data_IF_535585280721
#
_entry.id   IF_535585280721
#
_cell.length_a   1.000
_cell.length_b   1.000
_cell.length_c   1.000
_cell.angle_alpha   90.00
_cell.angle_beta   90.00
_cell.angle_gamma   90.00
#
_symmetry.space_group_name_H-M   'P 1'
#
loop_
_entity.id
_entity.type
_entity.pdbx_description
1 polymer ?
#
# COMPACT_ATOMS: atom_id res chain seq x y z
N UNK A 1 2.02 -11.78 -6.56
CA UNK A 1 2.96 -12.28 -5.49
C UNK A 1 2.27 -13.44 -4.46
N UNK A 2 2.72 -14.30 -4.98
CA UNK A 2 2.14 -15.52 -3.78
C UNK A 2 2.19 -15.68 -2.58
N UNK A 3 3.38 -14.98 -2.00
CA UNK A 3 3.48 -14.31 -0.77
C UNK A 3 2.37 -13.63 0.11
N UNK A 4 2.18 -12.57 -0.76
CA UNK A 4 1.20 -11.91 -0.53
C UNK A 4 -0.13 -12.26 -0.80
N UNK A 5 -0.88 -13.32 -0.60
CA UNK A 5 -2.22 -13.68 -0.93
C UNK A 5 -2.83 -13.78 0.38
N UNK A 6 -4.40 -13.80 0.50
CA UNK A 6 -5.33 -14.13 2.04
C UNK A 6 -4.65 -15.20 2.42
N UNK A 7 -4.58 -16.24 1.49
CA UNK A 7 -4.37 -17.68 2.35
C UNK A 7 -3.10 -17.50 2.85
N UNK A 8 -2.18 -16.83 2.38
CA UNK A 8 -0.77 -17.07 2.97
C UNK A 8 -0.91 -16.13 4.36
N UNK A 9 -1.45 -15.19 4.08
CA UNK A 9 -1.39 -14.55 5.67
C UNK A 9 -2.53 -15.20 7.00
N UNK A 10 -3.32 -16.37 6.33
CA UNK A 10 -4.23 -17.08 7.19
C UNK A 10 -3.21 -18.03 7.86
N UNK A 11 -2.66 -18.75 6.88
CA UNK A 11 -1.19 -20.26 7.00
C UNK A 11 -0.16 -19.13 7.90
N UNK A 12 0.06 -17.64 8.09
CA UNK A 12 1.27 -17.58 8.59
C UNK A 12 0.71 -17.19 10.40
N UNK A 13 -0.17 -16.68 10.24
CA UNK A 13 -1.19 -16.72 11.49
C UNK A 13 -1.48 -17.52 12.43
N UNK A 14 -1.93 -18.91 11.39
CA UNK A 14 -2.17 -20.41 12.23
C UNK A 14 -0.31 -20.32 12.76
N UNK A 15 0.59 -20.73 11.85
CA UNK A 15 1.86 -21.19 12.13
C UNK A 15 2.55 -20.08 13.13
N UNK A 16 2.21 -19.08 13.11
CA UNK A 16 2.65 -18.00 14.43
C UNK A 16 1.87 -18.34 15.66
N UNK A 17 0.95 -19.06 15.30
CA UNK A 17 -0.24 -19.14 16.98
C UNK A 17 -0.02 -20.38 17.66
N UNK A 18 0.33 -21.23 16.25
CA UNK A 18 0.95 -22.51 16.96
C UNK A 18 2.44 -22.93 17.68
N UNK A 19 3.46 -21.75 17.07
CA UNK A 19 4.69 -22.31 17.14
C UNK A 19 4.74 -21.10 18.09
N UNK A 20 3.97 -20.18 18.67
CA UNK A 20 4.83 -19.38 19.78
C UNK A 20 3.64 -19.69 21.03
N UNK A 21 2.85 -20.49 21.20
CA UNK A 21 1.79 -20.87 22.11
C UNK A 21 0.98 -19.93 22.12
N UNK A 22 0.66 -18.86 21.70
CA UNK A 22 -0.32 -17.61 21.76
C UNK A 22 -1.31 -17.46 20.34
N UNK A 23 -2.31 -16.90 20.79
CA UNK A 23 -3.17 -16.64 19.44
C UNK A 23 -2.90 -15.28 19.10
N UNK A 24 -2.58 -15.56 17.82
CA UNK A 24 -2.02 -14.29 16.95
C UNK A 24 -2.98 -13.57 16.08
N UNK A 25 -3.50 -12.52 15.72
CA UNK A 25 -4.49 -12.08 14.81
C UNK A 25 -3.65 -11.06 13.75
N UNK A 26 -4.02 -11.76 12.39
CA UNK A 26 -3.39 -10.85 11.40
C UNK A 26 -3.75 -10.06 10.90
N UNK A 27 -4.35 -8.98 10.55
CA UNK A 27 -4.83 -8.09 9.90
C UNK A 27 -4.63 -7.69 8.82
N UNK A 28 -5.35 -7.63 7.82
CA UNK A 28 -5.03 -7.49 6.24
C UNK A 28 -6.15 -6.19 5.80
N UNK A 29 -6.43 -5.09 5.92
CA UNK A 29 -7.16 -4.67 6.19
C UNK A 29 -7.24 -3.88 4.39
N UNK A 30 -6.55 -3.74 4.11
CA UNK A 30 -5.83 -3.17 2.45
C UNK A 30 -6.14 -4.63 1.47
N UNK A 31 -6.17 -5.76 2.01
CA UNK A 31 -6.00 -7.20 1.04
C UNK A 31 -7.23 -6.93 -0.42
N UNK A 32 -8.39 -6.35 -0.22
CA UNK A 32 -9.60 -6.48 -1.30
C UNK A 32 -9.62 -5.44 -1.86
N UNK A 33 -9.27 -4.63 -1.65
CA UNK A 33 -8.97 -3.33 -2.26
C UNK A 33 -7.55 -2.88 -3.04
N UNK A 34 -7.74 -1.93 -4.27
CA UNK A 34 -6.51 -1.80 -5.00
C UNK A 34 -6.15 -0.26 -4.90
N UNK A 35 -5.02 0.01 -5.48
CA UNK A 35 -4.20 1.15 -4.73
C UNK A 35 -5.14 2.43 -5.09
N UNK A 36 -5.94 2.40 -5.96
CA UNK A 36 -6.51 3.70 -6.09
C UNK A 36 -8.11 3.58 -5.03
N UNK A 37 -8.66 2.57 -4.53
CA UNK A 37 -9.20 2.62 -3.28
C UNK A 37 -7.94 2.59 -2.06
N UNK A 38 -6.98 2.41 -2.09
CA UNK A 38 -6.31 2.45 -1.01
C UNK A 38 -5.99 4.48 -0.88
N UNK A 39 -5.76 4.95 -2.24
CA UNK A 39 -5.76 6.22 -1.62
C UNK A 39 -6.82 6.86 -1.50
N UNK A 40 -8.06 6.17 -2.03
CA UNK A 40 -9.79 7.26 -1.78
C UNK A 40 -9.80 6.66 -0.14
N UNK A 41 -9.55 5.65 0.36
CA UNK A 41 -9.34 5.52 1.88
C UNK A 41 -8.37 6.32 2.71
N UNK A 42 -7.54 6.47 2.38
CA UNK A 42 -6.62 7.92 2.96
C UNK A 42 -7.10 9.13 2.58
N UNK A 43 -7.58 9.54 2.10
CA UNK A 43 -8.86 10.83 1.86
C UNK A 43 -10.08 10.84 2.95
N UNK A 44 -10.55 9.57 3.10
CA UNK A 44 -11.72 9.64 3.72
C UNK A 44 -11.69 9.19 5.30
N UNK A 45 -10.08 8.84 5.41
CA UNK A 45 -9.80 8.73 6.71
C UNK A 45 -9.26 9.97 7.37
N UNK A 46 -8.66 10.57 6.59
CA UNK A 46 -7.81 11.66 7.35
C UNK A 46 -7.95 12.91 6.28
N UNK A 47 -8.44 13.31 4.94
CA UNK A 47 -8.18 14.43 4.15
C UNK A 47 -7.03 14.50 3.27
N UNK A 48 -6.96 16.06 2.94
CA UNK A 48 -5.58 15.40 1.97
C UNK A 48 -4.53 16.22 3.23
N UNK A 49 -4.82 16.45 4.41
CA UNK A 49 -3.23 16.63 5.08
C UNK A 49 -2.79 15.25 4.93
N UNK A 50 -3.48 13.97 5.21
CA UNK A 50 -2.98 12.66 5.22
C UNK A 50 -2.62 12.52 4.09
N UNK A 51 -3.26 12.76 2.91
CA UNK A 51 -2.59 12.13 2.02
C UNK A 51 -1.18 13.03 0.96
N UNK A 52 -0.97 14.19 2.02
CA UNK A 52 0.22 14.69 1.56
C UNK A 52 1.11 14.36 2.14
N UNK A 53 0.85 13.71 3.20
CA UNK A 53 1.88 13.17 4.48
C UNK A 53 2.11 11.42 3.59
N UNK A 54 1.25 11.04 3.16
CA UNK A 54 1.75 10.13 2.46
C UNK A 54 2.50 10.48 1.80
N UNK A 55 2.28 11.06 0.26
CA UNK A 55 3.10 11.55 -0.58
C UNK A 55 4.74 11.93 -0.50
N UNK A 56 4.54 12.50 0.88
CA UNK A 56 6.27 12.92 1.18
C UNK A 56 6.84 11.72 2.15
N UNK A 57 5.91 11.30 2.78
CA UNK A 57 6.83 10.46 3.65
C UNK A 57 6.80 8.93 3.80
N UNK A 58 5.74 8.43 2.78
CA UNK A 58 5.96 7.12 2.44
C UNK A 58 6.87 6.55 1.08
N UNK A 59 6.96 5.54 0.91
CA UNK A 59 8.02 5.13 -0.25
C UNK A 59 7.40 3.22 -0.67
N UNK A 60 7.47 3.73 -2.02
CA UNK A 60 7.46 1.96 -2.03
C UNK A 60 8.41 1.70 -3.48
N UNK A 61 8.99 2.37 -3.76
CA UNK A 61 9.92 1.76 -4.74
C UNK A 61 11.06 1.03 -4.25
N UNK A 62 11.14 -0.02 -5.64
CA UNK A 62 12.03 -1.34 -5.15
C UNK A 62 13.30 -1.00 -4.57
N UNK A 63 13.96 0.20 -5.24
CA UNK A 63 15.17 0.66 -5.68
C UNK A 63 15.32 1.54 -4.87
N UNK A 64 14.49 1.75 -3.85
CA UNK A 64 14.66 3.05 -2.69
C UNK A 64 15.09 4.53 -2.85
N UNK A 65 14.68 4.59 -4.03
CA UNK A 65 14.72 5.99 -5.36
C UNK A 65 14.21 7.25 -3.86
N UNK A 66 14.91 8.07 -4.15
CA UNK A 66 14.09 9.47 -3.14
C UNK A 66 14.15 10.66 -3.81
N UNK A 67 15.08 10.63 -4.42
CA UNK A 67 15.91 11.38 -5.61
C UNK A 67 14.82 12.02 -6.68
N UNK A 68 13.79 11.38 -7.05
CA UNK A 68 12.92 11.73 -8.04
C UNK A 68 11.70 11.86 -7.78
N UNK A 69 11.13 12.47 -6.96
CA UNK A 69 9.51 13.30 -6.90
C UNK A 69 8.69 13.25 -7.55
N UNK A 70 7.70 12.32 -7.51
CA UNK A 70 6.25 12.36 -8.05
C UNK A 70 5.19 13.39 -7.81
N UNK A 71 4.35 13.20 -8.88
CA UNK A 71 2.50 13.45 -7.85
C UNK A 71 2.46 13.11 -6.81
N UNK A 72 2.99 11.35 -7.09
CA UNK A 72 2.41 10.84 -6.06
C UNK A 72 3.17 9.89 -4.94
N UNK A 73 4.71 10.47 -5.60
CA UNK A 73 5.26 10.22 -4.11
C UNK A 73 6.83 10.49 -4.92
N UNK A 74 8.00 9.75 -3.95
CA UNK A 74 8.98 9.40 -4.31
C UNK A 74 9.64 8.43 -4.85
N UNK A 75 10.20 8.08 -6.56
CA UNK A 75 10.24 6.72 -6.32
C UNK A 75 10.64 6.85 -7.93
N UNK A 76 11.60 5.51 -8.44
CA UNK A 76 12.17 5.73 -9.83
C UNK A 76 11.52 5.91 -10.66
N UNK A 77 10.29 5.60 -10.88
CA UNK A 77 9.20 6.03 -11.93
C UNK A 77 8.94 4.58 -12.54
N UNK A 78 9.79 3.96 -12.55
CA UNK A 78 9.79 2.50 -13.78
C UNK A 78 9.54 1.36 -13.01
N UNK A 79 9.96 0.66 -11.93
CA UNK A 79 9.73 -0.62 -11.05
C UNK A 79 7.98 -0.72 -11.11
N UNK A 80 7.91 -1.91 -10.89
CA UNK A 80 6.87 -2.60 -10.44
C UNK A 80 5.88 -1.45 -9.55
N UNK A 81 6.15 -1.73 -8.71
CA UNK A 81 5.68 -0.75 -7.74
C UNK A 81 5.57 0.76 -7.71
N UNK A 82 6.43 1.40 -8.67
CA UNK A 82 6.29 2.72 -8.86
C UNK A 82 4.89 3.00 -9.89
N UNK A 83 5.14 1.73 -11.19
CA UNK A 83 4.03 1.61 -12.07
C UNK A 83 2.97 1.46 -10.97
N UNK A 84 2.19 0.66 -10.24
CA UNK A 84 1.04 0.23 -9.67
C UNK A 84 0.99 1.84 -8.55
N UNK A 85 1.69 1.88 -7.96
CA UNK A 85 1.56 3.44 -6.75
C UNK A 85 0.80 4.43 -8.28
N UNK A 86 1.27 4.98 -8.99
CA UNK A 86 1.27 5.64 -9.91
C UNK A 86 0.01 6.14 -11.01
N UNK A 87 -0.06 4.61 -11.34
CA UNK A 87 -1.62 4.05 -12.08
C UNK A 87 -2.78 4.57 -11.10
N UNK A 88 -2.47 3.85 -9.71
CA UNK A 88 -3.44 3.91 -8.56
C UNK A 88 -4.09 5.22 -8.50
N UNK A 89 -2.78 5.88 -8.60
CA UNK A 89 -3.04 7.24 -7.99
C UNK A 89 -3.54 8.29 -8.72
N UNK A 90 -3.10 7.83 -10.36
CA UNK A 90 -4.14 8.87 -11.20
C UNK A 90 -5.25 8.70 -11.08
N UNK A 91 -5.63 6.99 -11.47
CA UNK A 91 -7.43 6.86 -11.26
C UNK A 91 -7.83 7.13 -9.69
N UNK A 92 -7.22 7.10 -8.94
CA UNK A 92 -8.38 7.91 -7.90
C UNK A 92 -7.93 9.69 -8.27
N UNK A 93 -7.23 9.99 -8.18
CA UNK A 93 -7.35 11.74 -8.77
C UNK A 93 -8.31 11.98 -9.93
N UNK A 94 -8.41 10.91 -11.04
CA UNK A 94 -9.42 10.77 -11.81
C UNK A 94 -11.33 10.70 -11.62
N UNK A 95 -10.62 9.90 -10.64
CA UNK A 95 -12.44 9.71 -10.26
C UNK A 95 -13.14 10.61 -9.04
N UNK A 96 -12.48 11.36 -8.54
CA UNK A 96 -12.12 13.07 -7.54
C UNK A 96 -12.27 14.05 -8.07
N UNK A 97 -12.00 14.12 -9.32
CA UNK A 97 -12.05 14.75 -9.88
C UNK A 97 -13.39 15.62 -10.49
#
# INVERSE_FOLDING_TARGET
YPDCRDDTMKAMQLALSLGMDKRFLIETPLMWIDKADTWALAASLGGQPLVDLIIEHTHTCYLGDRVHRHAWGYGCGECPACDLRAKGYDRWVAETA
#
